data_IF_195315916179
#
_entry.id   IF_195315916179
#
_cell.length_a   1.000
_cell.length_b   1.000
_cell.length_c   1.000
_cell.angle_alpha   90.00
_cell.angle_beta   90.00
_cell.angle_gamma   90.00
#
_symmetry.space_group_name_H-M   'P 1'
#
loop_
_entity.id
_entity.type
_entity.pdbx_description
1 polymer ?
#
# COMPACT_ATOMS: atom_id res chain seq x y z
N UNK A 1 26.54 13.65 -2.16
CA UNK A 1 25.76 14.52 -2.01
C UNK A 1 24.98 14.92 -0.59
N UNK A 2 24.81 16.01 -0.46
CA UNK A 2 24.67 16.58 0.46
C UNK A 2 23.39 16.62 1.35
N UNK A 3 23.10 16.17 2.73
CA UNK A 3 21.62 16.06 3.33
C UNK A 3 20.36 17.16 2.89
N UNK A 4 20.93 18.16 2.17
CA UNK A 4 20.08 19.62 1.48
C UNK A 4 19.13 18.84 0.42
N UNK A 5 19.81 17.66 -0.14
CA UNK A 5 18.85 17.41 -1.37
C UNK A 5 17.00 16.13 -0.80
N UNK A 6 17.68 15.90 0.64
CA UNK A 6 16.68 14.78 1.43
C UNK A 6 15.79 15.87 2.26
N UNK A 7 16.66 16.84 2.61
CA UNK A 7 15.89 18.11 3.15
C UNK A 7 14.92 18.73 2.46
N UNK A 8 14.86 18.89 1.00
CA UNK A 8 14.28 19.37 0.44
C UNK A 8 12.56 18.31 -0.15
N UNK A 9 12.48 17.26 0.89
CA UNK A 9 11.66 16.15 0.61
C UNK A 9 10.59 16.80 1.28
N UNK A 10 10.63 16.56 2.41
CA UNK A 10 9.16 17.05 3.84
C UNK A 10 9.17 18.34 4.10
N UNK A 11 9.60 19.58 3.31
CA UNK A 11 9.15 21.14 3.77
C UNK A 11 8.08 21.38 3.07
N UNK A 12 7.10 20.51 2.53
CA UNK A 12 5.95 21.01 1.82
C UNK A 12 4.61 20.90 2.68
N UNK A 13 4.56 20.79 3.91
CA UNK A 13 3.87 21.47 4.80
C UNK A 13 4.12 22.40 6.11
N UNK A 14 5.54 22.24 6.54
CA UNK A 14 5.77 22.61 7.96
C UNK A 14 5.41 22.08 8.90
N UNK A 15 4.23 21.31 8.51
CA UNK A 15 3.76 20.27 9.87
C UNK A 15 4.61 19.20 10.66
N UNK A 16 5.28 18.53 9.49
CA UNK A 16 6.50 17.49 9.85
C UNK A 16 7.62 17.96 9.74
N UNK A 17 8.88 17.09 10.60
CA UNK A 17 10.37 17.66 10.31
C UNK A 17 10.67 15.81 10.13
N UNK A 18 11.91 15.89 9.42
CA UNK A 18 12.64 14.61 9.09
C UNK A 18 13.46 14.80 9.63
N UNK A 19 13.66 13.71 10.79
CA UNK A 19 14.86 13.28 11.94
C UNK A 19 15.77 11.87 11.97
N UNK A 20 16.61 11.82 12.21
CA UNK A 20 17.32 10.38 12.73
C UNK A 20 16.53 10.13 13.53
N UNK A 21 16.08 9.24 14.24
CA UNK A 21 15.72 8.52 15.24
C UNK A 21 16.15 7.29 15.75
N UNK A 22 16.74 6.92 16.74
CA UNK A 22 17.37 5.67 17.36
C UNK A 22 16.71 3.96 17.17
N UNK A 23 17.78 3.67 16.64
CA UNK A 23 17.35 2.09 16.03
C UNK A 23 16.42 2.06 15.19
N UNK A 24 15.76 3.65 14.20
CA UNK A 24 14.46 3.04 13.60
C UNK A 24 14.93 4.41 12.10
N UNK A 25 16.49 4.77 12.36
CA UNK A 25 16.50 5.49 11.26
C UNK A 25 16.07 6.52 10.89
N UNK A 26 15.89 7.07 9.27
CA UNK A 26 14.96 8.83 9.14
C UNK A 26 13.55 8.20 9.45
N UNK A 27 12.77 8.97 10.10
CA UNK A 27 11.65 9.19 10.31
C UNK A 27 11.18 10.47 10.57
N UNK A 28 9.46 10.32 10.80
CA UNK A 28 8.91 11.96 10.51
C UNK A 28 8.30 12.46 11.77
N UNK A 29 8.15 13.43 12.32
CA UNK A 29 7.78 14.20 13.86
C UNK A 29 7.35 15.25 14.02
N UNK A 30 5.96 15.60 14.23
CA UNK A 30 5.26 16.62 14.27
C UNK A 30 6.55 17.79 14.89
N UNK A 31 6.17 18.85 13.92
CA UNK A 31 6.76 20.17 13.86
C UNK A 31 6.35 21.35 14.82
N UNK A 32 4.73 20.85 15.15
CA UNK A 32 3.84 21.89 15.75
C UNK A 32 2.74 20.47 16.40
N UNK A 33 2.07 21.10 17.67
CA UNK A 33 0.75 19.87 18.38
C UNK A 33 -0.08 19.82 17.03
N UNK A 34 -0.44 18.82 16.32
CA UNK A 34 -1.76 18.62 15.59
C UNK A 34 -2.73 17.76 15.74
N UNK A 35 -4.14 17.92 15.69
CA UNK A 35 -5.54 17.68 15.65
C UNK A 35 -5.71 16.48 14.85
N UNK A 36 -6.88 15.76 15.38
CA UNK A 36 -7.13 14.19 15.31
C UNK A 36 -7.98 15.05 13.56
N UNK A 37 -7.59 14.23 12.55
CA UNK A 37 -8.09 14.46 11.17
C UNK A 37 -7.59 15.52 10.38
N UNK A 38 -6.31 16.25 11.07
CA UNK A 38 -5.70 16.64 10.27
C UNK A 38 -4.80 16.34 9.09
N UNK A 39 -5.01 16.64 7.93
CA UNK A 39 -4.06 16.38 6.60
C UNK A 39 -2.88 17.09 7.58
N UNK A 40 -1.47 15.79 6.93
CA UNK A 40 0.30 16.20 7.12
C UNK A 40 0.60 16.01 6.04
N UNK A 41 0.38 15.42 5.67
CA UNK A 41 1.00 15.04 3.84
C UNK A 41 -0.15 14.76 3.01
N UNK A 42 0.28 15.34 1.94
CA UNK A 42 -0.21 14.82 0.37
C UNK A 42 1.12 14.68 -0.47
N UNK A 43 1.09 13.57 -1.06
CA UNK A 43 1.92 13.41 -1.49
C UNK A 43 1.73 12.80 -2.65
N UNK A 44 2.58 13.12 -3.99
CA UNK A 44 2.57 12.46 -5.41
C UNK A 44 3.83 11.68 -5.79
N UNK A 45 3.33 10.40 -6.89
CA UNK A 45 3.96 9.01 -6.82
C UNK A 45 5.36 9.85 -7.67
N UNK A 46 6.10 9.83 -7.53
CA UNK A 46 7.88 9.71 -8.38
C UNK A 46 7.58 8.40 -9.49
N UNK A 47 7.18 8.09 -9.29
CA UNK A 47 7.37 5.93 -9.96
C UNK A 47 6.53 6.02 -9.73
N UNK A 48 5.69 5.48 -11.27
CA UNK A 48 4.46 4.30 -10.91
C UNK A 48 4.39 3.29 -12.04
N UNK A 49 3.96 2.11 -11.54
CA UNK A 49 3.87 0.87 -12.37
C UNK A 49 2.45 0.19 -11.61
N UNK A 50 2.12 -0.80 -13.43
CA UNK A 50 1.14 -2.11 -12.69
C UNK A 50 1.80 -3.17 -11.75
N UNK A 51 0.88 -3.55 -11.19
CA UNK A 51 1.14 -4.55 -9.99
C UNK A 51 0.66 -5.80 -10.84
N UNK A 52 0.14 -6.21 -11.87
CA UNK A 52 -0.08 -7.05 -12.91
C UNK A 52 1.35 -7.27 -13.87
N UNK A 53 0.84 -8.88 -13.56
CA UNK A 53 2.01 -9.30 -14.44
C UNK A 53 2.09 -8.87 -15.98
N UNK A 54 3.29 -8.84 -16.72
CA UNK A 54 3.17 -8.51 -18.25
C UNK A 54 2.66 -9.99 -19.00
N UNK A 55 2.71 -11.03 -18.54
CA UNK A 55 1.88 -11.97 -18.92
C UNK A 55 0.63 -12.57 -18.41
N UNK A 56 -0.28 -12.59 -18.21
CA UNK A 56 -1.26 -12.86 -17.73
C UNK A 56 -1.63 -14.67 -18.22
N UNK A 57 -1.47 -15.44 -17.36
CA UNK A 57 -1.43 -17.09 -17.69
C UNK A 57 -2.90 -17.52 -17.72
N UNK A 58 -3.93 -16.69 -17.70
CA UNK A 58 -4.94 -16.93 -18.01
C UNK A 58 -5.70 -17.00 -19.44
N UNK A 59 -4.70 -16.29 -19.99
CA UNK A 59 -5.37 -16.07 -21.52
C UNK A 59 -4.86 -17.54 -22.23
N UNK A 60 -4.62 -18.13 -21.69
CA UNK A 60 -4.13 -19.63 -22.47
C UNK A 60 -5.04 -20.64 -22.39
N UNK A 61 -6.13 -20.68 -21.43
CA UNK A 61 -7.22 -21.29 -21.15
C UNK A 61 -7.95 -21.37 -22.42
N UNK A 62 -8.09 -22.28 -23.64
CA UNK A 62 -9.20 -22.13 -24.38
C UNK A 62 -11.10 -22.27 -24.22
N UNK A 63 -11.49 -21.20 -23.51
CA UNK A 63 -12.99 -21.27 -23.48
C UNK A 63 -13.11 -19.93 -23.06
N UNK A 64 -13.74 -18.96 -24.41
CA UNK A 64 -14.74 -17.96 -24.40
C UNK A 64 -15.19 -17.58 -23.59
N UNK A 65 -14.28 -16.76 -22.47
CA UNK A 65 -14.74 -15.30 -21.84
C UNK A 65 -13.61 -14.62 -21.77
N UNK A 66 -14.54 -12.87 -21.54
CA UNK A 66 -13.19 -12.34 -22.43
C UNK A 66 -11.86 -12.17 -22.12
N UNK A 67 -11.11 -11.68 -22.51
CA UNK A 67 -9.54 -11.80 -22.41
C UNK A 67 -10.01 -9.90 -21.33
N UNK A 68 -9.33 -10.31 -20.02
CA UNK A 68 -9.51 -8.97 -18.79
C UNK A 68 -7.90 -8.21 -18.97
N UNK A 69 -7.53 -7.77 -20.39
CA UNK A 69 -6.85 -7.17 -20.79
C UNK A 69 -7.00 -5.62 -20.60
N UNK A 70 -6.72 -4.86 -19.48
CA UNK A 70 -6.95 -3.71 -19.46
C UNK A 70 -7.95 -3.11 -18.58
N UNK A 71 -7.75 -3.15 -17.79
CA UNK A 71 -9.20 -2.94 -16.55
C UNK A 71 -9.31 -1.09 -16.17
N UNK A 72 -7.58 -0.60 -16.66
CA UNK A 72 -7.42 0.12 -15.74
C UNK A 72 -6.62 1.57 -16.39
N UNK A 73 -6.89 2.67 -16.34
CA UNK A 73 -6.24 3.54 -17.25
C UNK A 73 -4.84 3.85 -16.87
N UNK A 74 -3.97 3.55 -17.69
CA UNK A 74 -2.41 3.56 -17.72
C UNK A 74 -1.47 4.56 -17.21
N UNK A 75 -2.22 5.74 -16.99
CA UNK A 75 -1.62 7.08 -16.51
C UNK A 75 -2.14 7.06 -15.17
N UNK A 76 -3.15 6.87 -14.44
CA UNK A 76 -3.72 7.34 -13.48
C UNK A 76 -4.40 5.90 -12.60
N UNK A 77 -4.63 4.64 -13.32
CA UNK A 77 -5.01 3.58 -12.61
C UNK A 77 -6.61 3.46 -12.06
N UNK A 78 -7.29 4.05 -12.54
CA UNK A 78 -8.34 4.66 -12.88
C UNK A 78 -9.21 3.36 -13.39
N UNK A 79 -10.85 2.77 -12.55
CA UNK A 79 -11.18 1.54 -13.11
C UNK A 79 -12.07 2.19 -14.31
N UNK A 80 -11.97 1.17 -15.54
CA UNK A 80 -12.49 1.35 -16.64
C UNK A 80 -13.82 0.77 -16.77
N UNK A 81 -13.92 0.24 -15.94
CA UNK A 81 -15.07 -0.77 -16.40
C UNK A 81 -16.57 -0.51 -15.45
N UNK A 82 -16.20 1.14 -14.70
CA UNK A 82 -17.67 1.32 -14.11
C UNK A 82 -18.80 1.59 -14.65
N UNK A 83 -18.85 1.08 -15.72
CA UNK A 83 -20.38 2.21 -16.15
C UNK A 83 -21.14 0.94 -16.61
N UNK A 84 -21.40 -0.32 -16.33
CA UNK A 84 -21.94 -1.12 -16.79
C UNK A 84 -23.90 -1.37 -15.65
N UNK A 85 -23.42 -0.94 -14.36
CA UNK A 85 -24.89 -0.87 -14.30
C UNK A 85 -25.63 0.13 -13.18
N UNK A 86 -25.55 0.90 -13.79
CA UNK A 86 -26.91 2.55 -14.48
C UNK A 86 -27.21 2.46 -15.34
N UNK A 87 -28.38 2.75 -15.69
CA UNK A 87 -29.10 2.85 -17.05
C UNK A 87 -29.15 4.34 -17.52
N UNK A 88 -28.12 4.85 -17.54
CA UNK A 88 -27.50 6.15 -18.32
C UNK A 88 -26.17 6.08 -18.97
N UNK A 89 -26.87 5.95 -20.74
CA UNK A 89 -25.66 6.13 -21.93
C UNK A 89 -24.85 7.52 -21.76
N UNK A 90 -23.69 6.99 -20.78
CA UNK A 90 -22.65 7.67 -21.25
C UNK A 90 -21.22 6.58 -21.30
N UNK A 91 -21.37 6.10 -22.54
CA UNK A 91 -20.14 5.48 -22.92
C UNK A 91 -18.72 6.15 -22.66
N UNK A 92 -17.71 5.44 -21.68
CA UNK A 92 -16.65 6.15 -21.12
C UNK A 92 -15.62 5.92 -22.06
N UNK A 93 -15.91 6.80 -23.26
CA UNK A 93 -14.67 6.67 -24.43
C UNK A 93 -13.27 6.56 -23.65
N UNK A 94 -12.86 5.22 -24.15
CA UNK A 94 -11.71 5.01 -23.61
C UNK A 94 -10.36 5.49 -24.92
N UNK A 95 -9.00 5.59 -24.69
CA UNK A 95 -8.01 6.44 -25.30
C UNK A 95 -7.33 5.27 -25.78
N UNK A 96 -6.97 4.47 -26.78
CA UNK A 96 -5.88 3.74 -26.70
C UNK A 96 -4.74 4.26 -26.87
N UNK A 97 -3.39 4.03 -26.63
CA UNK A 97 -2.22 4.36 -26.81
C UNK A 97 -2.20 3.58 -28.76
N UNK A 98 -1.57 5.00 -29.48
CA UNK A 98 -1.37 4.39 -30.60
C UNK A 98 -0.55 3.86 -31.21
N UNK A 99 0.42 2.86 -30.45
CA UNK A 99 1.72 2.15 -30.72
C UNK A 99 1.58 1.10 -29.59
N UNK A 100 0.54 0.70 -28.77
CA UNK A 100 0.80 -0.60 -28.34
C UNK A 100 -1.07 -0.57 -27.49
N UNK A 101 -1.63 0.00 -28.37
CA UNK A 101 -3.39 -0.28 -28.40
C UNK A 101 -3.89 -1.16 -27.71
N UNK A 102 -3.41 -2.67 -27.76
CA UNK A 102 -3.91 -4.12 -26.94
C UNK A 102 -3.72 -4.02 -25.35
N UNK A 103 -2.11 -3.17 -25.35
CA UNK A 103 -2.10 -2.74 -23.62
C UNK A 103 -1.83 -2.04 -23.22
N UNK A 104 -2.34 -0.85 -23.64
CA UNK A 104 -2.23 0.34 -22.67
C UNK A 104 -3.60 1.47 -23.34
N UNK A 105 -4.40 2.03 -22.78
CA UNK A 105 -5.60 2.37 -22.38
C UNK A 105 -5.62 3.40 -21.72
N UNK A 106 -5.98 4.61 -22.08
CA UNK A 106 -5.87 6.19 -21.09
C UNK A 106 -7.78 6.19 -20.55
N UNK A 107 -8.09 6.22 -19.50
CA UNK A 107 -9.56 7.25 -19.63
C UNK A 107 -9.68 8.52 -19.94
N UNK A 108 -8.86 9.33 -20.85
CA UNK A 108 -8.89 10.53 -21.65
C UNK A 108 -7.18 11.00 -22.19
N UNK A 109 -7.63 11.57 -23.22
CA UNK A 109 -6.67 12.57 -24.31
C UNK A 109 -5.58 12.85 -23.01
N UNK A 110 -6.07 13.94 -22.09
CA UNK A 110 -5.32 13.84 -21.07
C UNK A 110 -4.09 12.98 -20.28
N UNK A 111 -4.76 11.77 -19.96
CA UNK A 111 -4.09 10.95 -19.59
C UNK A 111 -3.42 10.48 -20.76
N UNK A 112 -3.29 10.06 -21.45
CA UNK A 112 -2.30 9.49 -22.58
C UNK A 112 -1.60 10.65 -22.57
N UNK A 113 -2.03 12.44 -22.77
CA UNK A 113 -0.65 13.04 -23.51
C UNK A 113 0.03 12.91 -22.27
N UNK A 114 -0.01 12.99 -20.96
CA UNK A 114 0.87 13.70 -19.86
C UNK A 114 1.28 11.92 -19.65
N UNK A 115 0.92 10.75 -19.89
CA UNK A 115 1.81 9.44 -20.03
C UNK A 115 2.73 9.39 -20.98
N UNK A 116 2.63 9.59 -22.14
CA UNK A 116 3.31 10.00 -22.73
C UNK A 116 4.92 10.52 -22.87
N UNK A 117 4.78 11.84 -21.78
CA UNK A 117 5.72 12.58 -21.07
C UNK A 117 6.74 11.92 -20.06
N UNK A 118 5.60 10.88 -19.42
CA UNK A 118 6.16 10.44 -17.93
C UNK A 118 5.89 8.89 -18.07
N UNK A 119 4.82 8.26 -17.30
CA UNK A 119 5.31 6.76 -17.17
C UNK A 119 4.93 5.87 -18.60
N UNK A 120 4.42 6.49 -19.43
CA UNK A 120 4.34 5.76 -20.71
C UNK A 120 4.82 6.31 -22.20
N UNK A 121 6.62 6.88 -21.75
CA UNK A 121 7.36 7.40 -22.66
C UNK A 121 7.69 6.44 -24.25
N UNK A 122 7.82 6.83 -25.38
CA UNK A 122 8.01 5.46 -26.74
C UNK A 122 8.71 4.89 -26.16
N UNK A 123 9.92 4.91 -25.33
CA UNK A 123 11.03 4.09 -25.13
C UNK A 123 10.41 2.95 -24.14
N UNK A 124 9.25 3.46 -23.27
CA UNK A 124 8.82 2.93 -21.67
C UNK A 124 7.42 1.70 -22.68
N UNK A 125 6.69 2.62 -23.41
CA UNK A 125 5.75 1.83 -24.47
C UNK A 125 6.69 0.91 -25.61
N UNK A 126 7.55 0.43 -25.75
CA UNK A 126 7.91 -0.20 -26.81
C UNK A 126 8.86 -1.16 -25.55
N UNK A 127 9.80 -0.59 -24.61
CA UNK A 127 10.22 -1.72 -23.68
C UNK A 127 9.08 -2.66 -23.26
N UNK A 128 7.68 -2.53 -22.79
CA UNK A 128 6.53 -3.26 -22.40
C UNK A 128 6.14 -4.20 -23.20
N UNK A 129 6.11 -3.58 -24.73
CA UNK A 129 5.48 -4.49 -25.32
C UNK A 129 6.50 -5.11 -25.95
N UNK A 130 7.59 -5.03 -25.89
CA UNK A 130 8.67 -5.97 -26.26
C UNK A 130 8.95 -7.61 -25.49
N UNK A 131 8.75 -6.77 -23.77
CA UNK A 131 8.75 -8.24 -23.06
C UNK A 131 7.60 -8.85 -23.11
N UNK A 132 6.42 -8.05 -23.17
CA UNK A 132 4.66 -9.26 -23.31
C UNK A 132 5.49 -9.82 -24.77
N UNK A 133 6.00 -9.67 -26.03
CA UNK A 133 6.03 -9.86 -27.46
C UNK A 133 6.94 -11.08 -27.60
N UNK A 134 7.89 -11.18 -25.92
CA UNK A 134 8.80 -12.48 -25.83
C UNK A 134 8.11 -13.39 -25.15
N UNK A 135 7.14 -14.16 -25.07
CA UNK A 135 6.52 -14.59 -23.86
C UNK A 135 7.81 -15.72 -22.95
N UNK A 136 8.25 -16.31 -24.23
CA UNK A 136 9.22 -17.33 -23.69
C UNK A 136 10.43 -17.08 -22.48
N UNK A 137 10.77 -15.99 -22.38
CA UNK A 137 11.55 -15.10 -21.70
C UNK A 137 11.00 -14.56 -20.23
N UNK A 138 9.75 -14.74 -20.28
CA UNK A 138 9.33 -13.94 -19.33
C UNK A 138 8.25 -14.78 -18.34
N UNK A 139 7.69 -15.97 -19.40
CA UNK A 139 6.62 -17.20 -18.96
C UNK A 139 7.35 -17.80 -17.84
N UNK A 140 8.71 -18.18 -17.55
CA UNK A 140 9.53 -19.25 -16.91
C UNK A 140 9.62 -18.50 -15.67
N UNK A 141 9.21 -17.14 -15.48
CA UNK A 141 9.62 -16.34 -14.34
C UNK A 141 8.33 -16.10 -13.38
N UNK A 142 8.54 -16.17 -12.00
CA UNK A 142 7.39 -15.59 -11.13
C UNK A 142 6.88 -14.27 -11.33
N UNK A 143 5.45 -14.38 -10.78
CA UNK A 143 4.85 -13.37 -10.86
C UNK A 143 5.29 -11.94 -10.97
N UNK A 144 6.02 -11.58 -9.53
CA UNK A 144 7.00 -10.69 -8.76
C UNK A 144 7.86 -10.40 -9.73
N UNK A 145 8.64 -11.19 -10.52
CA UNK A 145 9.75 -11.02 -11.04
C UNK A 145 9.48 -10.35 -12.80
N UNK A 146 8.21 -10.30 -13.11
CA UNK A 146 7.56 -10.02 -14.41
C UNK A 146 7.04 -8.57 -13.79
N UNK A 147 6.72 -7.78 -12.53
CA UNK A 147 6.70 -6.71 -12.17
C UNK A 147 7.47 -6.11 -11.78
N UNK A 148 8.48 -6.62 -10.72
CA UNK A 148 10.19 -5.97 -11.10
C UNK A 148 10.63 -5.61 -12.26
N UNK A 149 10.09 -6.21 -13.48
CA UNK A 149 10.46 -5.86 -15.03
C UNK A 149 9.85 -4.39 -15.73
N UNK A 150 8.83 -4.39 -14.63
CA UNK A 150 7.66 -3.76 -15.31
C UNK A 150 8.18 -1.92 -13.99
N UNK A 151 8.78 -2.20 -12.95
CA UNK A 151 9.82 -1.37 -11.93
C UNK A 151 10.60 -1.21 -12.71
N UNK A 152 11.72 -1.74 -13.12
CA UNK A 152 13.20 -1.48 -13.37
C UNK A 152 13.02 -0.27 -14.99
N UNK A 153 12.06 -1.09 -15.63
CA UNK A 153 11.82 0.00 -16.93
C UNK A 153 11.46 1.13 -16.53
N UNK A 154 10.49 1.56 -15.30
CA UNK A 154 9.98 3.05 -14.82
C UNK A 154 11.31 3.38 -14.31
N UNK A 155 12.06 3.16 -13.73
CA UNK A 155 13.16 3.48 -13.04
C UNK A 155 14.53 3.78 -13.73
N UNK A 156 14.43 3.01 -14.84
CA UNK A 156 15.22 3.68 -15.76
C UNK A 156 15.29 4.98 -16.65
N UNK A 157 13.89 5.07 -17.09
CA UNK A 157 12.84 6.17 -17.44
C UNK A 157 13.01 7.46 -16.48
N UNK A 158 12.93 6.88 -15.21
CA UNK A 158 13.24 8.06 -14.29
C UNK A 158 14.42 8.36 -14.22
N UNK A 159 15.53 7.45 -14.09
CA UNK A 159 16.97 7.94 -13.57
C UNK A 159 17.46 8.92 -15.14
N UNK A 160 16.41 8.85 -16.09
CA UNK A 160 17.13 9.43 -17.79
C UNK A 160 16.52 10.55 -17.60
N UNK A 161 15.38 10.93 -17.47
CA UNK A 161 14.10 12.17 -17.35
C UNK A 161 14.68 13.06 -16.74
N UNK A 162 14.15 12.40 -15.43
CA UNK A 162 13.86 13.14 -14.41
C UNK A 162 14.82 12.76 -13.05
N UNK A 163 16.33 13.35 -13.52
CA UNK A 163 17.84 12.77 -12.40
C UNK A 163 17.82 12.69 -11.03
N UNK A 164 16.72 14.69 -10.93
CA UNK A 164 16.79 14.78 -9.57
C UNK A 164 15.61 13.86 -8.69
N UNK A 165 14.75 13.37 -8.93
CA UNK A 165 13.23 12.88 -8.83
C UNK A 165 14.25 11.10 -8.36
N UNK A 166 15.24 10.38 -9.22
CA UNK A 166 15.99 9.16 -9.34
C UNK A 166 16.39 9.69 -8.13
N UNK A 167 17.67 10.75 -7.78
CA UNK A 167 18.43 10.55 -6.95
C UNK A 167 17.40 10.95 -5.25
N UNK A 168 16.08 11.27 -5.09
CA UNK A 168 15.14 10.68 -4.37
C UNK A 168 15.11 9.06 -4.03
N UNK A 169 14.68 9.01 -5.14
CA UNK A 169 14.25 7.51 -5.05
C UNK A 169 15.81 6.40 -4.31
N UNK A 170 16.68 6.82 -5.09
CA UNK A 170 18.39 6.11 -4.65
C UNK A 170 18.52 6.61 -3.00
N UNK A 171 17.97 7.89 -2.45
CA UNK A 171 18.40 7.79 -1.24
C UNK A 171 17.96 7.15 -0.16
N UNK A 172 16.48 6.58 -0.92
CA UNK A 172 15.38 5.80 -0.19
C UNK A 172 15.98 4.58 0.98
N UNK A 173 15.63 3.54 1.80
CA UNK A 173 15.82 2.97 2.46
C UNK A 173 15.82 1.04 1.33
N UNK A 174 16.62 0.38 2.03
CA UNK A 174 16.81 -0.92 1.05
C UNK A 174 18.14 -0.72 0.55
N UNK A 175 18.59 -2.14 1.32
CA UNK A 175 20.34 -2.93 0.99
C UNK A 175 19.29 -3.86 0.02
N UNK A 176 19.97 -4.57 -1.06
CA UNK A 176 19.98 -5.78 -1.43
C UNK A 176 20.76 -6.82 -1.06
N UNK A 177 19.99 -7.95 -0.50
CA UNK A 177 20.05 -9.17 -0.68
C UNK A 177 20.30 -10.67 -1.60
N UNK A 178 20.59 -11.25 -1.29
CA UNK A 178 20.87 -12.57 -2.14
C UNK A 178 19.58 -13.14 -3.26
N UNK A 179 18.32 -12.99 -2.81
CA UNK A 179 17.42 -12.93 -3.46
C UNK A 179 17.20 -11.91 -4.59
N UNK A 180 17.67 -10.64 -3.67
CA UNK A 180 17.53 -9.40 -4.59
C UNK A 180 18.78 -9.44 -6.10
N UNK A 181 19.80 -9.99 -5.48
CA UNK A 181 20.92 -9.82 -6.41
C UNK A 181 21.04 -10.65 -7.66
N UNK A 182 20.66 -12.36 -7.35
CA UNK A 182 19.61 -13.18 -8.75
C UNK A 182 18.76 -12.25 -9.37
N UNK A 183 18.14 -11.77 -8.85
CA UNK A 183 16.80 -11.43 -9.60
C UNK A 183 17.06 -10.30 -10.59
N UNK A 184 18.25 -9.20 -10.22
CA UNK A 184 19.02 -8.30 -10.57
C UNK A 184 19.76 -8.68 -11.45
N UNK A 185 20.71 -9.56 -11.95
CA UNK A 185 21.18 -10.27 -12.70
C UNK A 185 20.74 -11.10 -13.85
N UNK A 186 19.21 -11.35 -14.19
CA UNK A 186 18.42 -11.99 -14.91
C UNK A 186 18.06 -10.85 -14.83
N UNK A 187 17.00 -9.58 -14.37
CA UNK A 187 16.23 -8.54 -15.15
C UNK A 187 17.27 -7.64 -15.69
N UNK A 188 18.52 -7.50 -15.17
CA UNK A 188 19.43 -6.26 -15.85
C UNK A 188 19.74 -6.50 -17.04
N UNK A 189 20.22 -7.97 -17.12
CA UNK A 189 19.98 -8.37 -18.74
C UNK A 189 19.37 -8.47 -19.70
N UNK A 190 18.27 -8.78 -19.23
CA UNK A 190 17.29 -9.06 -20.00
C UNK A 190 16.46 -7.07 -20.46
N UNK A 191 16.40 -6.32 -19.41
CA UNK A 191 16.53 -4.82 -19.40
C UNK A 191 17.12 -4.59 -20.50
N UNK A 192 18.91 -4.48 -20.18
CA UNK A 192 20.04 -3.77 -20.99
C UNK A 192 19.46 -4.24 -22.65
N UNK A 193 18.89 -5.50 -22.83
CA UNK A 193 18.88 -5.65 -24.18
C UNK A 193 17.63 -4.98 -25.06
N UNK A 194 16.54 -4.03 -24.25
CA UNK A 194 16.14 -3.36 -24.46
C UNK A 194 16.36 -1.91 -25.24
N UNK A 195 18.02 -1.47 -25.37
CA UNK A 195 18.29 -0.65 -25.66
C UNK A 195 17.72 0.39 -25.01
N UNK A 196 17.96 0.42 -23.19
CA UNK A 196 17.55 1.67 -22.58
C UNK A 196 18.61 3.34 -23.25
N UNK A 197 17.51 4.25 -23.59
CA UNK A 197 17.87 5.40 -24.16
C UNK A 197 18.85 6.30 -23.34
N UNK A 198 20.09 6.05 -24.12
CA UNK A 198 21.25 7.55 -23.63
C UNK A 198 21.65 6.71 -21.72
N UNK A 199 22.18 5.58 -21.50
CA UNK A 199 22.09 5.25 -20.57
C UNK A 199 23.79 6.08 -19.80
N UNK A 200 23.52 6.31 -19.09
CA UNK A 200 24.53 6.93 -18.03
C UNK A 200 26.24 6.08 -18.66
N UNK A 201 27.04 7.22 -19.07
CA UNK A 201 28.48 6.90 -19.16
C UNK A 201 28.57 5.50 -18.56
N UNK A 202 28.98 4.41 -19.03
CA UNK A 202 29.13 3.44 -18.59
C UNK A 202 27.90 1.87 -18.36
N UNK A 203 26.50 2.57 -18.46
CA UNK A 203 25.19 1.28 -18.94
C UNK A 203 24.88 1.91 -17.22
N UNK A 204 23.53 1.20 -17.10
CA UNK A 204 23.55 0.89 -15.71
C UNK A 204 24.22 -0.64 -15.70
N UNK A 205 24.19 -0.61 -14.18
CA UNK A 205 24.78 -1.73 -13.52
C UNK A 205 23.83 -2.74 -12.68
N UNK A 206 24.46 -3.77 -12.46
CA UNK A 206 23.95 -4.92 -11.89
C UNK A 206 23.68 -4.82 -10.07
N UNK A 207 24.38 -3.94 -9.66
CA UNK A 207 24.40 -3.66 -8.60
C UNK A 207 23.48 -2.49 -8.28
N UNK A 208 23.27 -1.36 -9.26
CA UNK A 208 22.44 -0.36 -9.63
C UNK A 208 20.82 -0.97 -9.10
N UNK A 209 21.09 -2.44 -10.34
CA UNK A 209 19.66 -3.25 -10.75
C UNK A 209 19.38 -3.87 -9.23
N UNK A 210 19.92 -4.16 -8.64
CA UNK A 210 19.73 -4.62 -7.46
C UNK A 210 19.78 -4.52 -6.06
N UNK A 211 20.18 -2.82 -6.23
CA UNK A 211 19.73 -1.17 -5.18
C UNK A 211 18.44 -0.88 -5.53
N UNK A 212 17.88 -1.01 -6.56
CA UNK A 212 16.41 -0.32 -6.69
C UNK A 212 15.29 -1.72 -6.40
N UNK A 213 15.86 -3.00 -7.16
CA UNK A 213 14.66 -3.62 -6.43
C UNK A 213 14.31 -3.66 -5.13
N UNK A 214 15.70 -4.04 -4.40
CA UNK A 214 15.40 -3.59 -2.61
C UNK A 214 15.03 -2.30 -2.46
N UNK A 215 14.81 -1.21 -3.01
CA UNK A 215 14.23 -0.09 -2.67
C UNK A 215 13.10 0.14 -2.95
N UNK A 216 12.48 -0.65 -4.11
CA UNK A 216 11.31 -1.45 -4.67
C UNK A 216 10.46 -1.81 -3.23
N UNK A 217 11.14 -2.49 -3.25
CA UNK A 217 10.50 -3.36 -1.92
C UNK A 217 10.06 -3.16 -0.48
N UNK A 218 11.11 -1.77 0.02
CA UNK A 218 10.94 -1.61 1.36
C UNK A 218 10.03 -0.31 1.12
N UNK A 219 9.78 0.57 0.05
CA UNK A 219 9.32 1.96 -0.53
C UNK A 219 8.56 1.72 -1.47
N UNK A 220 7.73 0.98 -1.59
CA UNK A 220 6.67 0.48 -2.59
C UNK A 220 5.20 0.58 -1.90
N UNK A 221 4.45 1.54 -2.14
CA UNK A 221 3.15 1.75 -1.75
C UNK A 221 1.86 1.07 -3.15
N UNK A 222 1.55 -0.11 -2.26
CA UNK A 222 0.21 -0.46 -3.34
C UNK A 222 -0.93 0.22 -3.50
N UNK A 223 -1.52 0.70 -4.52
CA UNK A 223 -2.98 0.90 -4.93
C UNK A 223 -3.96 0.09 -4.69
N UNK A 224 -4.91 -0.16 -3.84
CA UNK A 224 -5.95 -1.29 -4.03
C UNK A 224 -6.62 -1.63 -4.71
N UNK A 225 -7.39 -2.59 -5.12
CA UNK A 225 -8.66 -2.49 -5.54
C UNK A 225 -9.93 -2.30 -4.93
N UNK A 226 -10.93 -2.14 -5.08
CA UNK A 226 -12.04 -1.25 -4.35
C UNK A 226 -12.29 -2.39 -3.12
N UNK A 227 -12.63 -2.06 -2.04
CA UNK A 227 -13.04 -2.98 -1.09
C UNK A 227 -14.69 -3.70 -1.44
N UNK A 228 -14.52 -4.65 -1.36
CA UNK A 228 -15.50 -5.60 -1.86
C UNK A 228 -16.14 -6.37 -0.08
N UNK A 229 -17.26 -6.59 0.47
CA UNK A 229 -17.64 -7.35 1.22
C UNK A 229 -17.38 -8.80 1.15
N UNK A 230 -17.79 -9.33 -0.53
CA UNK A 230 -17.43 -10.72 -0.60
C UNK A 230 -15.99 -11.02 -1.00
N UNK A 231 -15.04 -10.20 -0.77
CA UNK A 231 -13.76 -10.61 -0.70
C UNK A 231 -13.03 -10.67 0.83
N UNK A 232 -12.63 -12.25 0.95
CA UNK A 232 -12.64 -12.64 2.15
C UNK A 232 -11.48 -11.98 3.08
N UNK A 233 -11.56 -10.45 2.72
CA UNK A 233 -10.60 -9.89 3.87
C UNK A 233 -9.54 -9.65 2.68
N UNK A 234 -8.77 -10.11 1.97
CA UNK A 234 -8.20 -10.15 0.70
C UNK A 234 -8.28 -8.79 -0.51
N UNK A 235 -7.64 -8.04 -0.26
CA UNK A 235 -7.57 -6.32 -1.43
C UNK A 235 -6.33 -7.13 -2.30
N UNK A 236 -6.38 -7.12 -3.82
CA UNK A 236 -5.43 -7.53 -4.66
C UNK A 236 -5.08 -5.56 -4.35
N UNK A 237 -3.42 -5.96 -4.89
CA UNK A 237 -3.03 -4.52 -5.49
C UNK A 237 -2.71 -4.43 -7.01
N UNK A 238 -3.44 -3.14 -7.79
CA UNK A 238 -3.66 -3.02 -8.94
C UNK A 238 -2.42 -2.22 -9.65
N UNK A 239 -1.97 -1.56 -8.57
CA UNK A 239 -0.53 -0.34 -8.90
C UNK A 239 0.58 -0.39 -7.59
N UNK A 240 1.53 0.02 -7.68
CA UNK A 240 2.45 0.37 -6.81
C UNK A 240 2.87 1.52 -7.53
N UNK A 241 3.39 2.49 -6.23
CA UNK A 241 3.95 3.63 -6.37
C UNK A 241 4.86 4.12 -5.74
N UNK A 242 5.75 4.88 -5.76
CA UNK A 242 7.11 5.47 -4.95
C UNK A 242 6.65 6.72 -4.15
N UNK A 243 6.78 7.10 -3.28
CA UNK A 243 6.23 8.97 -2.92
C UNK A 243 6.66 9.36 -2.11
N UNK A 244 7.91 9.89 -2.47
CA UNK A 244 8.92 10.27 -1.75
C UNK A 244 9.12 11.01 -0.32
N UNK A 245 8.00 11.47 0.07
CA UNK A 245 7.40 11.99 1.78
C UNK A 245 7.05 10.83 2.34
N UNK A 246 5.71 9.98 1.80
CA UNK A 246 5.49 8.72 2.59
C UNK A 246 6.29 7.55 3.21
N UNK A 247 7.47 7.48 1.66
CA UNK A 247 8.36 6.44 2.30
C UNK A 247 9.06 6.50 3.85
N UNK A 248 8.84 7.59 4.23
CA UNK A 248 9.46 8.32 5.83
C UNK A 248 8.41 8.30 6.87
N UNK A 249 7.56 7.60 6.80
CA UNK A 249 6.62 6.92 8.02
C UNK A 249 7.39 5.95 8.36
N UNK A 250 7.89 5.59 9.45
CA UNK A 250 8.33 4.38 10.27
C UNK A 250 6.93 4.01 10.56
N UNK A 251 7.02 2.61 10.84
CA UNK A 251 5.55 1.50 10.91
C UNK A 251 5.27 1.78 12.56
N UNK A 252 4.23 1.81 13.47
CA UNK A 252 3.75 1.16 14.62
C UNK A 252 2.53 0.16 14.17
N UNK A 253 2.44 -0.60 15.46
CA UNK A 253 1.09 -1.26 15.48
C UNK A 253 0.18 -0.64 16.04
N UNK A 254 0.21 0.33 16.63
CA UNK A 254 -1.01 0.91 17.36
C UNK A 254 -0.43 3.04 16.65
N UNK A 255 -0.59 2.76 15.06
CA UNK A 255 -0.54 4.33 14.27
C UNK A 255 -0.87 5.19 14.75
N UNK A 256 -0.78 6.20 14.77
CA UNK A 256 -1.13 7.73 14.95
C UNK A 256 -1.45 8.80 13.86
N UNK A 257 -1.36 8.23 12.69
CA UNK A 257 -1.87 8.26 11.26
C UNK A 257 -2.56 7.06 10.37
N UNK A 258 -3.52 7.62 9.79
CA UNK A 258 -4.12 6.91 8.48
C UNK A 258 -3.54 6.86 6.99
N UNK A 259 -3.36 6.43 6.09
CA UNK A 259 -2.99 6.61 4.78
C UNK A 259 -4.55 6.52 3.57
N UNK A 260 -4.61 7.28 3.61
CA UNK A 260 -5.85 7.28 2.38
C UNK A 260 -5.37 7.66 1.04
N UNK A 261 -5.89 6.27 0.30
CA UNK A 261 -5.84 6.70 -1.18
C UNK A 261 -7.63 7.11 -2.19
N UNK A 262 -7.93 8.05 -3.13
CA UNK A 262 -9.02 8.34 -3.24
C UNK A 262 -9.16 7.90 -4.77
N UNK A 263 -8.45 6.54 -4.63
CA UNK A 263 -8.54 5.43 -6.14
C UNK A 263 -10.27 5.46 -6.76
N UNK A 264 -10.65 5.98 -8.04
CA UNK A 264 -11.76 6.08 -8.58
C UNK A 264 -12.87 6.99 -7.92
N UNK A 265 -12.76 7.78 -6.85
CA UNK A 265 -13.63 8.75 -6.69
C UNK A 265 -14.16 9.84 -7.07
N UNK A 266 -13.37 10.62 -7.93
CA UNK A 266 -13.88 11.43 -8.58
C UNK A 266 -13.85 11.88 -10.49
N UNK A 267 -14.91 11.99 -11.03
CA UNK A 267 -14.65 12.00 -12.94
C UNK A 267 -13.85 12.67 -13.35
N UNK A 268 -13.39 14.04 -12.54
CA UNK A 268 -12.99 14.75 -13.28
C UNK A 268 -11.31 15.52 -12.68
N UNK A 269 -11.02 15.04 -11.76
CA UNK A 269 -9.26 14.95 -10.76
C UNK A 269 -8.54 14.07 -11.87
N UNK A 270 -7.28 14.68 -11.95
CA UNK A 270 -6.25 14.62 -12.50
C UNK A 270 -5.21 13.55 -11.75
N UNK A 271 -5.73 13.52 -10.31
CA UNK A 271 -5.34 12.78 -9.20
C UNK A 271 -5.78 11.56 -8.47
N UNK A 272 -5.78 10.86 -9.38
CA UNK A 272 -5.91 9.75 -8.79
C UNK A 272 -5.21 8.76 -8.23
N UNK A 273 -3.82 8.83 -7.89
CA UNK A 273 -2.79 8.34 -7.62
C UNK A 273 -1.99 9.39 -6.45
N UNK A 274 -2.89 10.27 -5.99
CA UNK A 274 -2.05 11.08 -4.78
C UNK A 274 -2.59 10.16 -3.15
N UNK A 275 -1.24 10.03 -2.38
CA UNK A 275 -1.97 9.97 -1.16
C UNK A 275 -1.97 10.97 -0.19
N UNK A 276 -2.90 11.02 1.08
CA UNK A 276 -3.59 11.33 1.90
C UNK A 276 -3.28 11.18 3.25
N UNK A 277 -1.84 11.74 3.83
CA UNK A 277 -2.25 11.18 5.33
C UNK A 277 -2.86 12.01 6.33
N UNK A 278 -3.69 11.85 7.62
CA UNK A 278 -4.32 12.41 8.26
C UNK A 278 -3.82 11.66 9.86
N UNK A 279 -3.65 12.44 10.71
CA UNK A 279 -3.05 12.28 12.24
C UNK A 279 -4.50 11.53 12.55
N UNK A 280 -4.96 10.33 13.57
CA UNK A 280 -5.85 9.66 13.69
C UNK A 280 -6.43 10.07 15.42
N UNK A 281 -5.86 11.21 16.02
CA UNK A 281 -5.81 12.05 16.82
C UNK A 281 -4.86 12.88 17.23
N UNK A 282 -5.35 13.83 18.41
CA UNK A 282 -4.56 14.97 18.66
C UNK A 282 -2.63 14.36 18.97
N UNK A 283 -1.81 14.85 18.38
CA UNK A 283 -0.39 14.84 18.38
C UNK A 283 0.13 15.55 19.12
N UNK A 284 1.18 15.30 20.48
CA UNK A 284 1.77 16.63 20.32
C UNK A 284 3.34 17.07 19.66
N UNK A 285 3.58 17.77 19.78
CA UNK A 285 4.61 18.49 19.12
C UNK A 285 6.00 17.51 19.45
N UNK A 286 7.12 17.00 18.81
CA UNK A 286 7.78 16.33 18.93
C UNK A 286 7.81 14.59 18.79
N UNK A 287 6.58 14.09 18.88
CA UNK A 287 5.83 13.20 18.90
C UNK A 287 6.10 12.69 17.21
N UNK A 288 6.83 11.29 17.18
CA UNK A 288 7.13 10.61 15.78
C UNK A 288 5.78 10.25 15.44
N UNK A 289 5.39 10.63 14.12
CA UNK A 289 4.17 10.39 12.81
C UNK A 289 4.35 8.96 12.00
N UNK A 290 3.71 8.11 12.93
CA UNK A 290 3.52 6.40 12.15
C UNK A 290 2.66 5.96 11.30
N UNK A 291 2.86 5.01 10.57
CA UNK A 291 1.69 4.58 10.23
C UNK A 291 1.67 3.02 10.37
N UNK A 292 0.83 2.62 9.64
CA UNK A 292 0.91 0.66 10.08
C UNK A 292 1.28 0.06 8.27
N UNK A 293 1.91 -0.80 8.40
CA UNK A 293 2.87 -1.12 7.17
C UNK A 293 1.74 -2.25 6.33
N UNK A 294 0.99 -2.59 7.24
CA UNK A 294 -0.21 -3.95 6.90
C UNK A 294 -1.41 -3.87 8.02
N UNK A 295 -2.89 -4.54 7.86
CA UNK A 295 -4.24 -4.34 8.53
C UNK A 295 -3.81 -4.36 10.69
N UNK A 296 -4.63 -3.71 11.16
CA UNK A 296 -4.07 -3.72 12.58
C UNK A 296 -4.04 -4.80 13.85
N UNK A 297 -5.18 -5.57 12.89
CA UNK A 297 -5.68 -6.93 13.37
C UNK A 297 -5.05 -8.04 13.41
N UNK A 298 -3.11 -8.19 12.89
CA UNK A 298 -2.63 -9.29 13.31
C UNK A 298 -2.37 -9.66 14.45
N UNK A 299 -1.94 -10.74 14.86
CA UNK A 299 -2.01 -10.66 16.24
C UNK A 299 0.26 -10.41 16.35
N UNK A 300 0.82 -10.62 17.50
CA UNK A 300 1.70 -10.33 17.56
C UNK A 300 2.64 -11.31 17.10
N UNK A 301 2.84 -12.48 17.16
CA UNK A 301 3.70 -13.60 16.08
C UNK A 301 3.79 -13.36 14.82
N UNK A 302 2.37 -13.02 14.62
CA UNK A 302 2.39 -12.77 12.93
C UNK A 302 2.64 -11.51 12.16
N UNK A 303 2.70 -10.44 13.25
CA UNK A 303 3.10 -9.00 12.93
C UNK A 303 4.57 -8.89 13.12
N UNK A 304 5.01 -9.44 14.09
CA UNK A 304 7.11 -9.55 14.23
C UNK A 304 7.47 -10.22 13.47
N UNK A 305 7.13 -11.38 12.64
CA UNK A 305 7.22 -12.45 11.83
C UNK A 305 7.59 -11.62 10.29
N UNK A 306 5.85 -11.03 9.99
CA UNK A 306 6.01 -10.45 8.98
C UNK A 306 6.84 -8.91 8.77
N UNK A 307 7.17 -8.31 9.97
CA UNK A 307 8.26 -7.42 10.26
C UNK A 307 9.51 -7.71 9.76
N UNK A 308 9.88 -9.31 10.36
CA UNK A 308 11.41 -9.04 9.80
C UNK A 308 11.27 -9.79 8.83
N UNK A 309 10.30 -10.71 8.10
CA UNK A 309 10.48 -11.19 6.68
C UNK A 309 10.79 -10.09 5.42
N UNK A 310 9.59 -8.95 5.46
CA UNK A 310 9.47 -7.95 4.46
C UNK A 310 10.23 -6.85 4.64
N UNK A 311 10.39 -6.21 6.12
CA UNK A 311 11.16 -5.39 6.48
C UNK A 311 12.47 -5.20 7.17
N UNK A 312 13.03 -6.49 7.67
CA UNK A 312 14.10 -6.64 8.10
C UNK A 312 14.18 -5.78 9.93
N UNK A 313 13.18 -5.79 10.06
CA UNK A 313 13.10 -5.23 11.81
C UNK A 313 12.45 -6.20 12.79
N UNK A 314 12.48 -5.85 13.93
CA UNK A 314 11.49 -6.21 14.84
C UNK A 314 11.03 -4.79 15.48
N UNK A 315 9.62 -4.94 15.96
CA UNK A 315 8.92 -3.58 16.07
C UNK A 315 8.90 -3.93 17.29
N UNK A 316 8.77 -2.57 18.69
CA UNK A 316 9.27 -2.28 19.84
C UNK A 316 8.24 -1.27 20.65
N UNK A 317 7.25 -1.25 19.60
CA UNK A 317 6.11 -0.05 20.04
C UNK A 317 5.24 -0.30 21.23
N UNK A 318 4.92 0.11 22.11
CA UNK A 318 3.64 0.42 23.18
C UNK A 318 2.88 -1.14 22.89
N UNK A 319 2.09 -1.53 22.14
CA UNK A 319 1.66 -2.87 21.56
C UNK A 319 2.01 -4.36 21.59
N UNK A 320 3.51 -3.82 20.90
CA UNK A 320 4.53 -5.13 20.79
C UNK A 320 5.09 -5.73 22.71
N UNK A 321 5.65 -4.57 23.45
CA UNK A 321 6.26 -4.47 24.41
C UNK A 321 5.02 -5.08 25.23
N UNK A 322 3.70 -4.86 25.48
CA UNK A 322 2.99 -5.20 26.35
C UNK A 322 2.54 -7.03 26.34
N UNK A 323 2.13 -6.73 24.63
CA UNK A 323 1.86 -8.35 23.70
C UNK A 323 3.15 -9.61 24.17
N UNK A 324 4.08 -9.02 24.03
CA UNK A 324 5.45 -9.94 24.31
C UNK A 324 5.18 -10.81 25.74
N UNK A 325 4.61 -9.92 26.46
CA UNK A 325 4.49 -10.74 28.00
C UNK A 325 3.29 -11.15 28.01
N UNK A 326 2.44 -11.14 27.42
CA UNK A 326 1.02 -12.34 27.00
C UNK A 326 1.46 -13.64 26.95
N UNK A 327 2.59 -14.53 26.79
CA UNK A 327 2.62 -16.02 27.28
C UNK A 327 3.70 -16.08 28.06
N UNK A 328 2.70 -17.79 29.10
CA UNK A 328 2.94 -18.74 29.69
C UNK A 328 1.90 -19.78 29.79
N UNK A 329 0.93 -19.15 29.39
CA UNK A 329 -0.58 -19.99 29.67
C UNK A 329 -1.42 -20.76 28.52
N UNK A 330 -0.89 -20.21 27.30
CA UNK A 330 -1.68 -20.94 26.34
C UNK A 330 -1.13 -21.27 24.74
N UNK A 331 0.04 -21.84 24.89
CA UNK A 331 0.30 -22.59 23.87
C UNK A 331 0.80 -24.10 24.53
N UNK A 332 0.67 -24.76 24.95
CA UNK A 332 1.06 -26.26 25.78
C UNK A 332 -0.01 -27.22 24.82
N UNK A 333 -0.75 -27.37 23.09
CA UNK A 333 -1.13 -28.11 23.04
C UNK A 333 -0.80 -28.46 21.43
N UNK A 334 0.50 -28.12 20.96
CA UNK A 334 0.78 -28.15 19.53
C UNK A 334 2.20 -28.52 19.22
N UNK A 335 2.61 -30.05 19.82
CA UNK A 335 3.45 -30.91 19.28
C UNK A 335 2.69 -32.46 20.05
N UNK A 336 2.63 -33.05 19.71
CA UNK A 336 3.48 -33.56 18.71
C UNK A 336 2.50 -34.87 17.65
N UNK A 337 2.76 -34.70 16.08
CA UNK A 337 2.44 -35.65 15.10
C UNK A 337 3.45 -36.00 14.06
N UNK A 338 4.60 -36.35 14.02
CA UNK A 338 5.73 -36.60 12.93
C UNK A 338 4.86 -38.26 12.66
N UNK A 339 5.16 -38.12 11.53
CA UNK A 339 4.90 -39.79 10.60
C UNK A 339 3.82 -41.42 11.17
N UNK A 340 2.81 -41.54 10.46
CA UNK A 340 2.71 -42.43 10.20
C UNK A 340 1.76 -42.75 8.83
N UNK A 341 1.91 -43.62 7.96
CA UNK A 341 1.48 -44.45 7.29
C UNK A 341 -0.02 -43.66 6.43
N UNK A 342 0.17 -44.10 4.91
CA UNK A 342 -0.36 -44.97 3.71
C UNK A 342 -2.21 -45.07 4.37
N UNK A 343 -2.90 -44.21 3.16
CA UNK A 343 -3.98 -45.35 2.31
C UNK A 343 -5.30 -45.79 3.13
N UNK A 344 -6.60 -45.23 3.12
CA UNK A 344 -8.04 -45.38 2.57
C UNK A 344 -8.94 -44.38 2.65
N UNK A 345 -9.97 -44.71 2.04
CA UNK A 345 -10.94 -44.11 1.49
C UNK A 345 -11.25 -43.84 2.96
N UNK A 346 -12.69 -42.58 3.29
CA UNK A 346 -13.62 -42.68 3.14
C UNK A 346 -14.41 -41.51 4.27
N UNK A 347 -15.22 -40.60 3.09
CA UNK A 347 -16.15 -39.66 3.56
C UNK A 347 -16.68 -39.30 5.30
N UNK A 348 -16.94 -38.18 5.83
CA UNK A 348 -17.63 -37.04 6.04
C UNK A 348 -17.15 -35.73 6.06
N UNK A 349 -18.12 -35.65 5.74
CA UNK A 349 -18.47 -33.04 6.45
C UNK A 349 -18.27 -33.29 7.91
N UNK A 350 -17.79 -31.83 8.36
CA UNK A 350 -18.34 -31.30 8.98
C UNK A 350 -17.58 -29.64 9.18
N UNK A 351 -18.08 -29.16 9.01
CA UNK A 351 -17.24 -27.14 9.01
C UNK A 351 -17.23 -26.91 10.24
N UNK A 352 -16.50 -26.14 10.08
CA UNK A 352 -15.09 -25.27 11.20
C UNK A 352 -15.09 -23.88 10.78
N UNK A 353 -16.33 -22.93 11.11
CA UNK A 353 -15.96 -21.48 11.37
C UNK A 353 -15.31 -21.38 12.36
N UNK A 354 -14.09 -21.17 12.63
CA UNK A 354 -13.42 -20.23 13.76
C UNK A 354 -14.00 -18.81 13.76
N UNK A 355 -15.33 -18.67 14.84
CA UNK A 355 -15.93 -17.91 15.48
C UNK A 355 -15.08 -17.46 16.55
N UNK A 356 -15.00 -16.51 16.73
CA UNK A 356 -13.76 -15.70 17.70
C UNK A 356 -15.03 -15.43 18.86
N UNK A 357 -15.39 -16.83 19.75
CA UNK A 357 -16.13 -16.00 21.02
C UNK A 357 -15.61 -15.52 22.10
N UNK A 358 -16.06 -13.93 22.65
CA UNK A 358 -15.19 -13.03 23.66
C UNK A 358 -15.33 -14.28 25.31
N UNK A 359 -14.71 -14.72 25.62
CA UNK A 359 -14.38 -15.76 26.87
C UNK A 359 -14.18 -14.39 27.86
N UNK A 360 -15.02 -14.02 28.49
CA UNK A 360 -14.95 -13.19 29.60
C UNK A 360 -14.10 -13.38 30.81
N UNK A 361 -13.07 -13.17 30.36
CA UNK A 361 -11.89 -13.15 32.30
C UNK A 361 -11.94 -11.73 32.89
N UNK A 362 -12.20 -11.96 34.24
CA UNK A 362 -12.36 -11.55 35.07
C UNK A 362 -11.00 -10.24 35.12
N UNK A 363 -10.41 -9.23 34.27
CA UNK A 363 -9.29 -8.47 35.00
C UNK A 363 -9.05 -7.05 34.10
N UNK A 364 -10.19 -6.38 34.47
CA UNK A 364 -10.33 -4.65 34.28
C UNK A 364 -9.10 -4.11 34.40
N UNK A 365 -7.95 -4.57 33.89
CA UNK A 365 -6.66 -3.56 34.01
C UNK A 365 -5.81 -4.31 32.74
N UNK A 366 -5.75 -5.14 31.81
CA UNK A 366 -5.08 -6.00 31.32
C UNK A 366 -4.90 -4.61 29.12
N UNK A 367 -5.83 -3.98 28.93
CA UNK A 367 -6.28 -4.00 27.93
C UNK A 367 -5.87 -2.19 27.57
N UNK A 368 -4.84 -1.85 27.66
CA UNK A 368 -4.56 -0.10 27.70
C UNK A 368 -4.67 -0.08 26.07
N UNK A 369 -4.55 -1.04 25.01
CA UNK A 369 -4.85 -0.45 23.78
C UNK A 369 -6.27 -0.73 22.87
N UNK A 370 -7.02 -1.41 23.85
CA UNK A 370 -8.25 -2.05 23.38
C UNK A 370 -9.30 -0.44 22.59
N UNK A 371 -8.79 0.36 23.01
CA UNK A 371 -9.35 1.79 23.54
C UNK A 371 -9.10 2.02 21.37
N UNK A 372 -8.07 1.57 21.11
CA UNK A 372 -7.88 1.81 19.95
C UNK A 372 -9.17 1.24 18.73
N UNK A 373 -8.74 -0.41 19.01
CA UNK A 373 -9.43 -0.78 18.12
C UNK A 373 -11.09 -0.80 18.27
N UNK A 374 -11.27 -0.20 19.43
CA UNK A 374 -13.01 -0.02 19.26
C UNK A 374 -13.31 1.63 18.74
N UNK A 375 -12.23 2.46 18.84
CA UNK A 375 -12.41 3.77 18.57
C UNK A 375 -12.26 3.53 17.04
N UNK A 376 -11.30 3.32 16.64
CA UNK A 376 -10.03 3.66 15.29
C UNK A 376 -9.88 2.66 13.97
N UNK A 377 -10.94 1.26 14.48
CA UNK A 377 -11.00 -0.12 13.61
C UNK A 377 -12.37 0.26 13.38
N UNK A 378 -12.26 -0.16 11.78
CA UNK A 378 -13.55 -0.24 11.08
C UNK A 378 -14.44 -1.18 11.38
N UNK A 379 -16.22 -1.06 11.55
CA UNK A 379 -16.91 -1.89 12.32
C UNK A 379 -17.05 -2.77 11.04
N UNK A 380 -16.88 -2.45 9.69
CA UNK A 380 -17.43 -3.38 8.87
C UNK A 380 -16.83 -4.59 8.69
N UNK A 381 -17.15 -5.90 8.92
CA UNK A 381 -16.71 -7.12 8.25
C UNK A 381 -15.89 -7.28 7.36
N UNK A 382 -14.76 -7.59 7.71
CA UNK A 382 -13.60 -8.39 6.61
C UNK A 382 -12.60 -7.08 6.03
N UNK A 383 -13.11 -5.64 7.02
CA UNK A 383 -12.36 -4.50 5.91
C UNK A 383 -11.08 -4.37 7.05
N UNK A 384 -11.11 -4.38 8.16
CA UNK A 384 -9.94 -4.22 8.84
C UNK A 384 -9.11 -2.81 9.25
N UNK A 385 -9.50 -2.16 8.13
CA UNK A 385 -9.19 -0.49 7.97
C UNK A 385 -9.49 0.41 9.65
N UNK A 386 -7.86 0.97 9.11
CA UNK A 386 -8.01 2.38 10.22
C UNK A 386 -9.34 2.98 9.96
N UNK A 387 -9.46 4.39 10.70
CA UNK A 387 -10.57 4.92 10.75
C UNK A 387 -9.57 6.31 11.43
N UNK A 388 -9.76 7.41 10.51
CA UNK A 388 -9.29 8.72 11.17
C UNK A 388 -10.18 9.48 11.02
N UNK A 389 -10.50 11.10 11.81
CA UNK A 389 -11.69 11.85 11.59
C UNK A 389 -11.77 12.75 10.31
N UNK A 390 -12.56 12.92 9.85
CA UNK A 390 -12.72 13.53 8.19
C UNK A 390 -11.87 15.12 8.88
N UNK A 391 -11.39 15.94 7.63
CA UNK A 391 -10.14 17.05 7.71
C UNK A 391 -11.14 17.81 8.09
N UNK A 392 -10.65 18.81 9.29
CA UNK A 392 -11.23 20.07 10.43
C UNK A 392 -11.97 21.11 8.57
N UNK A 393 -12.87 21.30 9.46
CA UNK A 393 -13.83 22.31 8.15
C UNK A 393 -13.32 23.70 8.89
N UNK A 394 -12.85 24.01 10.22
CA UNK A 394 -11.83 25.19 10.71
C UNK A 394 -11.01 24.89 11.83
N UNK A 395 -9.98 25.10 12.21
CA UNK A 395 -9.02 24.83 13.06
C UNK A 395 -9.18 25.03 14.35
N UNK A 396 -10.64 25.11 14.57
CA UNK A 396 -10.86 25.19 16.09
C UNK A 396 -11.35 23.13 16.64
N UNK A 397 -12.20 22.77 15.69
CA UNK A 397 -12.98 21.15 16.33
C UNK A 397 -12.40 19.96 15.27
N UNK A 398 -12.10 18.92 15.87
CA UNK A 398 -11.88 17.59 14.99
C UNK A 398 -13.41 17.53 14.75
N UNK A 399 -13.72 16.67 13.27
CA UNK A 399 -14.68 15.91 13.42
C UNK A 399 -15.01 14.99 13.62
N UNK A 400 -16.68 14.76 14.33
CA UNK A 400 -17.04 13.80 15.18
C UNK A 400 -17.32 12.41 14.21
N UNK A 401 -16.77 12.73 12.32
CA UNK A 401 -16.72 11.43 12.10
C UNK A 401 -15.94 10.71 11.61
N UNK A 402 -15.73 9.72 11.50
CA UNK A 402 -14.17 8.85 11.16
C UNK A 402 -14.59 8.12 9.92
N UNK A 403 -14.03 8.28 8.86
CA UNK A 403 -13.73 7.85 7.71
C UNK A 403 -12.20 6.76 7.74
N UNK A 404 -13.16 5.21 7.22
CA UNK A 404 -12.20 4.17 6.93
C UNK A 404 -11.27 4.65 5.55
N UNK A 405 -10.23 4.47 6.12
CA UNK A 405 -8.95 4.54 4.80
C UNK A 405 -9.10 3.12 4.64
N UNK A 406 -9.89 2.34 4.41
CA UNK A 406 -9.90 0.73 3.31
C UNK A 406 -10.91 0.54 2.53
N UNK A 407 -12.57 1.04 2.97
CA UNK A 407 -13.68 0.98 2.24
C UNK A 407 -14.24 2.14 2.58
N UNK A 408 -13.91 3.25 3.19
CA UNK A 408 -14.35 4.73 3.03
C UNK A 408 -15.88 5.27 3.75
N UNK A 409 -16.26 3.71 4.78
CA UNK A 409 -16.90 3.75 6.13
C UNK A 409 -16.75 4.71 6.83
N UNK A 410 -18.30 5.37 6.90
CA UNK A 410 -18.27 6.90 8.10
C UNK A 410 -18.93 5.95 9.11
N UNK A 411 -18.03 6.41 10.46
CA UNK A 411 -18.54 6.06 11.72
C UNK A 411 -18.88 7.24 12.36
N UNK A 412 -19.93 7.58 13.21
CA UNK A 412 -19.97 8.37 14.36
C UNK A 412 -19.08 8.14 15.18
N UNK A 413 -18.29 9.50 16.15
CA UNK A 413 -17.59 9.43 17.22
C UNK A 413 -17.95 9.08 18.48
N UNK A 414 -18.98 8.35 18.57
CA UNK A 414 -19.63 8.69 20.02
C UNK A 414 -18.60 8.49 20.97
N UNK A 415 -18.08 9.17 21.64
CA UNK A 415 -17.28 9.27 22.85
C UNK A 415 -18.63 8.61 23.94
N UNK A 416 -18.19 7.47 24.30
CA UNK A 416 -19.03 7.35 25.40
C UNK A 416 -17.95 7.46 26.77
N UNK A 417 -18.28 8.66 26.79
CA UNK A 417 -17.52 9.14 28.67
C UNK A 417 -17.48 7.95 29.42
N UNK A 418 -16.86 7.65 29.90
CA UNK A 418 -16.24 6.36 30.98
C UNK A 418 -16.84 6.76 32.45
N UNK A 419 -18.12 7.34 32.48
CA UNK A 419 -19.02 7.95 33.02
C UNK A 419 -20.19 7.81 32.89
N UNK A 420 -20.59 6.29 33.18
CA UNK A 420 -21.89 5.95 33.01
C UNK A 420 -23.04 6.68 33.73
N UNK A 421 -23.47 7.32 33.06
CA UNK A 421 -24.67 8.10 33.62
C UNK A 421 -25.28 8.76 32.36
N UNK A 422 -26.90 7.18 32.65
CA UNK A 422 -28.07 7.61 32.08
C UNK A 422 -28.87 9.00 32.95
N UNK A 423 -28.30 10.03 31.87
CA UNK A 423 -29.57 10.82 32.70
C UNK A 423 -30.81 10.69 31.12
N UNK A 424 -31.64 9.96 30.93
CA UNK A 424 -33.08 9.95 30.93
C UNK A 424 -33.53 11.22 31.25
N UNK A 425 -33.90 12.06 30.60
CA UNK A 425 -34.73 13.27 30.96
C UNK A 425 -35.76 12.96 29.90
N UNK A 426 -36.86 11.69 30.05
CA UNK A 426 -38.19 11.71 29.27
C UNK A 426 -38.40 13.06 29.42
N UNK A 427 -38.75 13.78 28.30
CA UNK A 427 -39.70 15.10 27.91
C UNK A 427 -41.21 14.34 28.16
N UNK A 428 -42.22 14.44 28.92
CA UNK A 428 -44.00 14.51 29.02
C UNK A 428 -44.01 15.68 29.47
N UNK A 429 -44.32 16.66 28.39
CA UNK A 429 -45.60 17.06 28.63
C UNK A 429 -45.53 18.34 27.34
#
# INVERSE_FOLDING_TARGET
MSEAAAAAAVETSGLLRMVEIEGRGRGLVASQPLRGGQIVLRDSPILLYSALPLINQSSFSSSSQSSTSNMYCAKCFRSLLSSSSSSSSSSTSVVPCPCCSHHHIFCSQNCLSAALTSCHSPWVCQALSRLRDCPSLVLQQPMERQVQARFLVAAYHLARFFPSQFQILLSLEGSPNALDTTAAQFLHSLISSLCPPHPPLGGFSVELTAALLAKDKFNAFGMMEPFSPRDDGQRSVRAYGIYPNASFFNHDCLPNACRFDYVDTAPDHHNNTDIIVRVVHDVPQGREICLSYFPVNENYASRQRRLMEDYGFTCHCDRCVVEANWSDHEDDNVAEEEEEEEGKDELMDEDHHDQMASTQGQGDADFPHAYFFIRYMCDRENCWGTMAPLPPKDDATPSDVLECNVCGNLKHDQVTDASGGEDELSMDD
#
